data_IF_391463401386
#
_entry.id   IF_391463401386
#
_cell.length_a   1.000
_cell.length_b   1.000
_cell.length_c   1.000
_cell.angle_alpha   90.00
_cell.angle_beta   90.00
_cell.angle_gamma   90.00
#
_symmetry.space_group_name_H-M   'P 1'
#
loop_
_entity.id
_entity.type
_entity.pdbx_description
1 polymer ?
#
# COMPACT_ATOMS: atom_id res chain seq x y z
N UNK A 1 -5.20 -9.95 20.75
CA UNK A 1 -5.39 -8.54 19.99
C UNK A 1 -4.19 -7.54 20.33
N UNK A 2 -2.95 -7.58 21.20
CA UNK A 2 -1.60 -6.98 21.30
C UNK A 2 -0.90 -7.31 20.16
N UNK A 3 -1.05 -7.99 19.40
CA UNK A 3 -0.56 -8.35 18.07
C UNK A 3 -1.10 -7.80 17.02
N UNK A 4 -2.00 -7.52 16.53
CA UNK A 4 -2.94 -6.94 16.05
C UNK A 4 -2.78 -5.51 16.07
N UNK A 5 -1.82 -5.03 14.71
CA UNK A 5 -2.25 -3.49 14.16
C UNK A 5 -3.13 -2.49 14.27
N UNK A 6 -4.27 -3.21 13.89
CA UNK A 6 -5.07 -2.63 13.79
C UNK A 6 -6.18 -2.61 15.18
N UNK A 7 -6.01 -3.23 15.92
CA UNK A 7 -6.25 -3.04 17.34
C UNK A 7 -5.20 -2.14 17.56
N UNK A 8 -4.18 -2.16 17.64
CA UNK A 8 -3.12 -1.12 18.26
C UNK A 8 -3.38 0.30 17.88
N UNK A 9 -3.99 0.72 16.76
CA UNK A 9 -4.62 1.94 16.19
C UNK A 9 -5.56 2.35 16.45
N UNK A 10 -6.65 1.64 16.83
CA UNK A 10 -8.20 1.39 17.40
C UNK A 10 -7.49 1.84 18.95
N UNK A 11 -7.30 1.39 19.71
CA UNK A 11 -6.61 1.49 20.99
C UNK A 11 -5.95 3.11 21.30
N UNK A 12 -5.28 3.27 20.90
CA UNK A 12 -4.44 4.50 20.39
C UNK A 12 -5.31 5.91 19.97
N UNK A 13 -6.10 5.76 19.12
CA UNK A 13 -7.16 6.25 18.52
C UNK A 13 -8.53 6.47 19.61
N UNK A 14 -8.96 5.46 20.67
CA UNK A 14 -9.96 5.66 21.33
C UNK A 14 -9.04 6.63 22.58
N UNK A 15 -7.66 6.24 23.03
CA UNK A 15 -6.79 7.50 24.27
C UNK A 15 -7.08 8.72 23.68
N UNK A 16 -6.46 8.91 22.40
CA UNK A 16 -6.47 10.18 21.66
C UNK A 16 -7.85 10.60 21.89
N UNK A 17 -8.95 10.35 21.70
CA UNK A 17 -10.37 10.61 21.36
C UNK A 17 -11.07 10.97 22.78
N UNK A 18 -10.44 10.17 24.16
CA UNK A 18 -10.55 10.38 25.17
C UNK A 18 -10.08 11.59 26.24
N UNK A 19 -8.68 11.64 25.70
CA UNK A 19 -7.96 13.02 26.10
C UNK A 19 -8.56 14.46 25.16
N UNK A 20 -8.77 14.39 24.30
CA UNK A 20 -9.69 15.32 23.49
C UNK A 20 -10.73 15.72 24.12
N UNK A 21 -11.46 14.80 24.59
CA UNK A 21 -13.01 15.21 25.04
C UNK A 21 -12.44 16.25 25.80
N UNK A 22 -11.92 15.17 27.26
CA UNK A 22 -11.18 15.35 28.77
C UNK A 22 -10.85 17.28 28.27
N UNK A 23 -10.25 17.40 27.47
CA UNK A 23 -9.66 18.91 27.38
C UNK A 23 -10.04 19.97 26.88
N UNK A 24 -11.48 19.46 25.76
CA UNK A 24 -12.48 20.50 25.33
C UNK A 24 -13.11 20.69 26.43
N UNK A 25 -13.75 19.81 27.06
CA UNK A 25 -14.63 20.09 28.33
C UNK A 25 -14.31 20.98 29.03
N UNK A 26 -12.53 20.62 29.74
CA UNK A 26 -11.77 21.72 30.72
C UNK A 26 -12.04 23.02 29.80
N UNK A 27 -11.46 23.17 28.66
CA UNK A 27 -11.41 24.59 27.70
C UNK A 27 -12.98 25.12 27.45
N UNK A 28 -14.26 24.96 27.93
CA UNK A 28 -15.18 24.94 27.33
C UNK A 28 -15.15 25.52 25.88
N UNK A 29 -14.51 24.20 25.30
CA UNK A 29 -14.25 24.08 23.85
C UNK A 29 -15.28 23.27 22.66
N UNK A 30 -16.07 23.25 21.65
CA UNK A 30 -16.42 22.25 21.12
C UNK A 30 -15.21 20.63 20.61
N UNK A 31 -15.33 20.01 21.01
CA UNK A 31 -14.85 18.23 20.29
C UNK A 31 -14.85 18.04 19.17
N UNK A 32 -14.04 18.73 18.09
CA UNK A 32 -13.96 18.12 16.81
C UNK A 32 -12.46 17.22 16.76
N UNK A 33 -12.94 16.12 16.45
CA UNK A 33 -11.73 14.98 15.90
C UNK A 33 -11.48 14.79 14.67
N UNK A 34 -9.80 15.12 14.86
CA UNK A 34 -9.47 14.94 13.34
C UNK A 34 -9.71 13.64 12.86
N UNK A 35 -9.50 14.10 11.03
CA UNK A 35 -10.49 13.18 10.42
C UNK A 35 -9.34 11.36 9.87
N UNK A 36 -10.12 10.42 9.57
CA UNK A 36 -9.42 9.17 9.45
C UNK A 36 -8.67 9.65 7.78
N UNK A 37 -7.17 8.92 7.66
CA UNK A 37 -6.82 8.66 5.90
C UNK A 37 -7.66 8.57 5.04
N UNK A 38 -7.65 9.34 3.97
CA UNK A 38 -8.43 8.84 2.37
C UNK A 38 -8.23 7.41 2.50
N UNK A 39 -9.19 7.32 1.64
CA UNK A 39 -9.38 5.77 1.06
C UNK A 39 -9.23 5.81 -0.69
N UNK A 40 -9.02 4.83 -1.28
CA UNK A 40 -9.84 4.64 -2.74
C UNK A 40 -8.89 5.89 -3.78
N UNK A 41 -7.50 6.08 -3.22
CA UNK A 41 -6.80 6.54 -3.72
C UNK A 41 -6.18 6.61 -5.14
N UNK A 42 -6.02 7.41 -6.09
CA UNK A 42 -6.23 7.25 -7.27
C UNK A 42 -5.04 8.61 -8.34
N UNK A 43 -4.50 8.19 -9.19
CA UNK A 43 -3.87 9.28 -10.41
C UNK A 43 -4.36 8.89 -11.64
N UNK A 44 -5.41 9.36 -12.36
CA UNK A 44 -5.88 9.24 -13.66
C UNK A 44 -5.27 10.47 -14.63
N UNK A 45 -5.02 10.12 -16.34
CA UNK A 45 -4.64 11.04 -16.78
C UNK A 45 -6.21 11.15 -17.80
N UNK A 46 -6.70 12.32 -17.97
CA UNK A 46 -7.50 13.17 -18.31
C UNK A 46 -7.17 13.01 -20.03
N UNK A 47 -5.84 13.88 -19.85
CA UNK A 47 -4.85 14.15 -21.21
C UNK A 47 -3.93 14.28 -21.03
N UNK A 48 -3.23 14.48 -22.56
CA UNK A 48 -1.34 15.03 -22.67
C UNK A 48 -1.42 16.16 -21.48
N UNK A 49 -0.49 15.52 -20.43
CA UNK A 49 0.01 16.48 -18.94
C UNK A 49 -0.72 17.13 -18.43
N UNK A 50 -2.19 16.41 -18.62
CA UNK A 50 -3.16 16.46 -17.29
C UNK A 50 -3.71 15.33 -16.39
N UNK A 51 -3.43 15.39 -15.38
CA UNK A 51 -4.16 14.50 -14.66
C UNK A 51 -4.97 15.02 -13.49
N UNK A 52 -5.35 13.45 -12.96
CA UNK A 52 -6.80 13.81 -11.78
C UNK A 52 -5.76 13.01 -10.74
N UNK A 53 -5.88 13.82 -9.43
CA UNK A 53 -6.05 12.96 -8.25
C UNK A 53 -7.50 12.57 -7.86
N UNK A 54 -7.88 11.83 -7.40
CA UNK A 54 -8.94 11.59 -6.62
C UNK A 54 -8.92 11.01 -5.54
N UNK A 55 -9.79 11.00 -4.62
CA UNK A 55 -10.15 9.96 -3.25
C UNK A 55 -11.58 9.96 -2.77
N UNK A 56 -11.29 9.07 -1.58
CA UNK A 56 -12.89 9.52 -1.26
C UNK A 56 -12.37 9.42 0.72
N UNK A 57 -13.31 10.20 1.34
CA UNK A 57 -13.33 10.06 3.17
C UNK A 57 -13.52 9.04 3.32
N UNK A 58 -12.64 8.61 4.79
CA UNK A 58 -13.08 7.67 5.41
C UNK A 58 -13.85 7.81 6.48
N UNK A 59 -15.19 7.35 6.57
CA UNK A 59 -16.16 7.75 7.98
C UNK A 59 -15.69 7.23 9.30
N UNK A 60 -15.55 7.89 10.35
CA UNK A 60 -15.19 6.93 11.54
C UNK A 60 -16.79 6.95 11.88
N UNK A 61 -17.18 5.34 11.95
CA UNK A 61 -18.55 4.74 12.52
C UNK A 61 -18.86 4.74 14.13
N UNK A 62 -17.51 5.78 14.70
CA UNK A 62 -17.31 5.65 16.11
C UNK A 62 -17.64 7.23 16.40
N UNK A 63 -17.38 8.00 15.46
CA UNK A 63 -16.61 10.05 15.88
C UNK A 63 -17.46 10.98 14.03
N UNK A 64 -18.37 11.20 14.45
CA UNK A 64 -19.63 11.79 13.62
C UNK A 64 -18.86 13.41 12.89
N UNK A 65 -17.70 13.88 13.95
CA UNK A 65 -17.01 14.93 13.92
C UNK A 65 -15.54 15.04 13.35
N UNK A 66 -15.43 13.56 12.77
CA UNK A 66 -13.99 13.52 12.11
C UNK A 66 -14.14 13.44 10.70
N UNK A 67 -15.28 13.87 10.20
CA UNK A 67 -15.59 14.14 8.71
C UNK A 67 -14.55 15.43 8.08
N UNK A 68 -14.00 14.80 7.46
CA UNK A 68 -12.67 16.24 6.43
C UNK A 68 -13.59 17.51 5.94
N UNK A 69 -13.09 18.50 6.52
CA UNK A 69 -13.45 19.94 5.39
C UNK A 69 -12.97 20.35 4.43
N UNK A 70 -11.45 19.99 3.89
CA UNK A 70 -10.18 20.03 3.21
C UNK A 70 -9.66 18.86 3.20
N UNK A 71 -8.72 19.23 2.29
CA UNK A 71 -7.51 17.92 1.89
C UNK A 71 -6.46 19.03 1.10
N UNK A 72 -5.50 18.79 1.77
CA UNK A 72 -3.75 18.85 1.64
C UNK A 72 -3.50 17.46 0.24
N UNK A 73 -2.78 18.43 -0.84
CA UNK A 73 -1.92 17.39 -1.54
C UNK A 73 -0.53 17.84 -1.55
N UNK A 74 -0.19 16.84 -1.21
CA UNK A 74 1.52 16.57 -1.04
C UNK A 74 2.08 16.03 -2.40
N UNK A 75 3.38 16.84 -2.33
CA UNK A 75 4.12 15.82 -3.49
C UNK A 75 5.51 16.48 -3.29
N UNK A 76 6.37 15.06 -3.64
CA UNK A 76 7.48 15.01 -4.02
C UNK A 76 8.50 15.15 -4.93
N UNK A 77 9.25 15.57 -5.54
CA UNK A 77 9.62 15.40 -7.16
C UNK A 77 10.74 14.11 -6.86
N UNK A 78 11.37 13.63 -8.10
CA UNK A 78 12.33 12.66 -8.31
C UNK A 78 13.44 13.32 -7.57
N UNK A 79 14.21 12.23 -6.97
CA UNK A 79 15.46 12.75 -6.02
C UNK A 79 14.83 13.68 -4.68
N UNK A 80 14.02 14.27 -4.37
CA UNK A 80 13.44 14.70 -3.15
C UNK A 80 12.97 13.94 -2.40
N UNK A 81 13.82 14.47 -0.86
CA UNK A 81 13.75 13.72 0.16
C UNK A 81 12.25 13.75 1.20
N UNK A 82 11.62 14.84 1.24
CA UNK A 82 10.38 14.88 1.69
C UNK A 82 9.26 15.85 0.72
N UNK A 83 8.10 14.91 1.51
CA UNK A 83 6.74 16.03 0.46
C UNK A 83 6.20 17.51 1.01
N UNK A 84 6.08 18.53 0.10
CA UNK A 84 5.83 19.54 0.02
C UNK A 84 4.09 19.86 -0.24
N UNK A 85 3.36 21.42 0.54
CA UNK A 85 2.44 21.09 0.31
C UNK A 85 2.31 21.78 -1.58
N UNK A 86 1.61 21.48 -2.61
CA UNK A 86 1.17 22.00 -3.42
C UNK A 86 0.11 22.73 -3.76
N UNK A 87 -1.20 22.46 -2.78
CA UNK A 87 -2.40 22.60 -2.76
C UNK A 87 -3.51 22.36 -1.96
N UNK A 88 -4.73 22.82 -1.99
CA UNK A 88 -5.78 22.43 -0.96
C UNK A 88 -6.86 22.45 -1.23
N UNK A 89 -7.59 21.56 -1.67
CA UNK A 89 -9.14 21.57 -1.89
C UNK A 89 -10.11 20.91 -1.13
N UNK A 90 -11.56 21.53 -1.03
CA UNK A 90 -12.91 20.54 -0.32
C UNK A 90 -13.14 19.97 -1.25
N UNK A 91 -12.56 19.68 -2.12
CA UNK A 91 -13.14 18.80 -3.33
C UNK A 91 -12.56 17.18 -3.06
N UNK A 92 -12.90 15.94 -3.51
CA UNK A 92 -12.66 14.52 -3.71
C UNK A 92 -11.66 14.63 -4.60
N UNK A 93 -11.05 15.85 -5.44
CA UNK A 93 -10.20 15.44 -6.49
C UNK A 93 -9.24 17.10 -6.56
N UNK A 94 -8.16 16.41 -6.73
CA UNK A 94 -7.47 17.89 -7.33
C UNK A 94 -6.24 17.67 -9.01
N UNK A 95 -7.08 18.68 -9.59
CA UNK A 95 -6.62 18.46 -11.01
C UNK A 95 -5.17 19.04 -11.23
N UNK A 96 -4.33 18.60 -11.76
CA UNK A 96 -2.73 18.82 -11.76
C UNK A 96 -2.09 19.08 -13.50
N UNK A 97 -1.01 19.78 -13.53
CA UNK A 97 -0.18 19.45 -15.01
C UNK A 97 1.02 19.20 -14.69
N UNK A 98 1.41 18.38 -14.88
CA UNK A 98 2.86 17.67 -15.70
C UNK A 98 3.27 17.33 -17.00
N UNK A 99 3.96 18.14 -16.82
CA UNK A 99 4.87 18.45 -18.79
C UNK A 99 6.06 17.68 -18.32
N UNK A 100 6.51 17.66 -17.66
CA UNK A 100 8.36 16.76 -17.51
C UNK A 100 8.37 15.43 -17.52
N UNK A 101 9.32 14.90 -17.87
CA UNK A 101 9.47 13.65 -17.61
C UNK A 101 9.80 13.01 -16.34
N UNK A 102 9.75 13.47 -15.38
CA UNK A 102 9.98 13.24 -14.51
C UNK A 102 8.97 12.38 -13.05
N UNK A 103 9.51 11.76 -11.73
CA UNK A 103 8.42 10.89 -11.64
C UNK A 103 8.09 11.89 -10.76
N UNK A 104 7.11 12.00 -10.24
CA UNK A 104 6.11 12.78 -9.32
C UNK A 104 5.19 11.82 -8.63
N UNK A 105 5.76 11.76 -7.21
CA UNK A 105 4.84 11.23 -6.05
C UNK A 105 4.32 12.17 -4.71
N UNK A 106 2.73 11.57 -5.05
CA UNK A 106 1.40 12.36 -3.95
C UNK A 106 0.95 11.44 -3.00
N UNK A 107 0.52 12.86 -2.06
CA UNK A 107 -0.19 12.22 -0.64
C UNK A 107 -1.04 12.78 -0.70
N UNK A 108 -2.42 12.53 0.10
CA UNK A 108 -3.41 13.52 0.24
C UNK A 108 -3.42 13.01 2.12
N UNK A 109 -4.07 14.05 1.97
CA UNK A 109 -3.99 14.66 3.73
C UNK A 109 -5.35 15.14 4.18
N UNK A 110 -6.65 14.31 5.04
CA UNK A 110 -7.81 15.21 5.32
C UNK A 110 -7.16 15.76 6.36
N UNK A 111 -8.26 17.02 6.08
CA UNK A 111 -8.20 17.95 7.58
C UNK A 111 -9.47 18.36 8.07
N UNK A 112 -9.86 18.79 9.39
CA UNK A 112 -10.88 19.47 10.03
C UNK A 112 -10.31 20.36 10.93
N UNK A 113 -11.53 20.82 12.01
CA UNK A 113 -10.87 22.04 12.85
C UNK A 113 -10.33 21.20 13.64
N UNK A 114 -10.62 19.72 13.87
CA UNK A 114 -9.65 18.40 14.80
C UNK A 114 -8.00 18.65 14.61
N UNK A 115 -7.72 18.58 13.15
CA UNK A 115 -6.52 17.90 13.06
C UNK A 115 -5.89 17.81 11.64
N UNK A 116 -5.04 17.47 11.43
CA UNK A 116 -4.50 16.82 10.50
C UNK A 116 -4.60 15.26 10.44
N UNK A 117 -5.41 14.30 9.33
CA UNK A 117 -5.19 12.79 9.26
C UNK A 117 -3.41 12.46 9.21
N UNK A 118 -3.69 11.27 9.24
CA UNK A 118 -2.55 10.70 8.79
C UNK A 118 -2.57 10.65 7.25
N UNK A 119 -1.29 11.08 6.27
CA UNK A 119 -1.45 10.62 4.82
C UNK A 119 -2.02 9.20 4.43
N UNK A 120 -2.67 9.75 3.12
CA UNK A 120 -2.60 8.57 2.09
C UNK A 120 -1.23 7.72 1.84
N UNK A 121 -1.79 6.24 1.15
CA UNK A 121 -0.52 6.07 0.66
C UNK A 121 0.30 6.46 -0.43
N UNK A 122 1.39 6.37 -0.54
CA UNK A 122 2.04 7.45 -1.55
C UNK A 122 2.11 6.77 -3.40
N UNK A 123 1.01 7.56 -3.97
CA UNK A 123 1.15 7.29 -5.40
C UNK A 123 1.58 8.12 -6.23
N UNK A 124 2.18 6.93 -7.64
CA UNK A 124 3.13 7.95 -8.15
C UNK A 124 2.34 8.54 -9.89
N UNK A 125 3.32 9.26 -10.72
CA UNK A 125 2.86 9.20 -12.03
C UNK A 125 4.11 10.10 -12.54
N UNK A 126 4.33 9.24 -14.05
CA UNK A 126 5.38 9.77 -14.90
C UNK A 126 4.18 10.20 -16.25
N UNK A 127 4.89 11.40 -16.81
CA UNK A 127 4.15 11.75 -18.26
C UNK A 127 5.52 11.20 -19.35
N UNK A 128 5.25 10.38 -20.04
CA UNK A 128 6.04 10.17 -21.28
C UNK A 128 6.12 10.81 -22.59
N UNK A 129 6.87 11.51 -23.38
CA UNK A 129 6.85 11.95 -24.94
C UNK A 129 6.12 10.99 -25.70
N UNK A 130 5.35 10.73 -26.50
CA UNK A 130 4.75 9.88 -27.42
C UNK A 130 3.65 8.92 -27.06
N UNK A 131 3.80 8.18 -25.34
CA UNK A 131 2.67 7.59 -24.97
C UNK A 131 1.25 8.05 -25.09
N UNK A 132 0.94 6.80 -26.25
CA UNK A 132 -0.79 7.23 -25.81
C UNK A 132 -1.53 6.85 -24.52
N UNK A 133 -1.39 5.57 -23.83
CA UNK A 133 -1.56 5.12 -22.67
C UNK A 133 -0.43 4.69 -21.63
N UNK A 134 -0.46 5.96 -20.32
CA UNK A 134 0.22 5.05 -19.91
C UNK A 134 0.46 3.87 -18.74
N UNK A 135 1.36 3.00 -18.58
CA UNK A 135 1.21 2.07 -17.84
C UNK A 135 0.12 2.26 -16.34
N UNK A 136 -0.43 1.07 -15.88
CA UNK A 136 -1.62 1.97 -14.67
C UNK A 136 -0.28 0.53 -13.72
N UNK A 137 0.11 1.37 -12.82
CA UNK A 137 0.33 0.66 -11.23
C UNK A 137 -0.70 0.28 -9.99
N UNK A 138 -0.79 -0.44 -9.91
CA UNK A 138 -1.77 -0.67 -9.17
C UNK A 138 -0.70 -1.35 -7.43
N UNK A 139 -1.28 -0.22 -6.49
CA UNK A 139 -0.70 -0.53 -5.38
C UNK A 139 -1.69 -1.66 -4.44
N UNK A 140 -1.53 -2.57 -4.51
CA UNK A 140 -2.14 -4.02 -3.55
C UNK A 140 -1.67 -3.82 -2.37
N UNK A 141 -0.57 -3.60 -2.13
CA UNK A 141 -0.08 -3.79 -0.30
C UNK A 141 -0.97 -3.07 0.32
N UNK A 142 -2.01 -3.77 1.00
CA UNK A 142 -2.35 -3.08 2.28
C UNK A 142 -2.14 -3.89 3.68
N UNK A 143 -1.34 -4.75 3.49
CA UNK A 143 -1.22 -5.61 4.69
C UNK A 143 -0.22 -5.12 5.81
N UNK A 144 -0.99 -4.65 7.03
CA UNK A 144 -0.12 -4.35 8.13
C UNK A 144 -0.58 -5.59 9.22
N UNK A 145 0.49 -5.85 9.56
CA UNK A 145 0.91 -7.37 10.32
C UNK A 145 2.17 -7.31 11.37
N UNK A 146 1.66 -7.91 12.69
CA UNK A 146 3.03 -8.05 13.72
C UNK A 146 3.55 -9.23 12.73
N UNK A 147 4.64 -9.24 13.42
CA UNK A 147 6.07 -10.22 13.51
C UNK A 147 5.22 -12.01 13.35
N UNK A 148 5.77 -12.57 12.42
CA UNK A 148 5.36 -14.60 13.01
C UNK A 148 5.53 -14.71 14.22
N UNK A 149 4.35 -14.80 15.24
CA UNK A 149 4.37 -15.36 16.20
C UNK A 149 4.63 -16.93 16.42
N UNK A 150 5.26 -17.60 17.50
CA UNK A 150 4.96 -18.77 17.65
C UNK A 150 5.28 -19.30 19.25
N UNK A 151 4.71 -20.50 19.69
CA UNK A 151 4.52 -20.72 20.74
C UNK A 151 5.10 -22.41 20.58
N UNK A 152 6.29 -22.50 21.65
CA UNK A 152 6.38 -24.06 21.97
C UNK A 152 6.51 -24.41 23.31
N UNK A 153 6.15 -25.29 23.70
CA UNK A 153 6.02 -25.65 25.00
C UNK A 153 5.69 -24.62 26.07
N UNK A 154 6.62 -23.90 26.74
CA UNK A 154 6.61 -22.77 27.77
C UNK A 154 7.27 -21.23 26.96
N UNK A 155 7.87 -21.99 25.91
CA UNK A 155 8.36 -20.45 25.13
C UNK A 155 7.40 -19.93 24.66
N UNK A 156 7.24 -19.08 24.10
CA UNK A 156 6.35 -18.10 23.40
C UNK A 156 7.22 -16.66 22.80
N UNK A 157 7.35 -16.02 21.28
CA UNK A 157 7.81 -15.02 20.80
C UNK A 157 7.73 -14.77 19.32
N UNK A 158 8.48 -14.10 18.84
CA UNK A 158 8.28 -13.55 17.37
C UNK A 158 9.46 -14.11 16.55
N UNK A 159 9.35 -14.98 15.37
CA UNK A 159 9.85 -15.27 14.54
C UNK A 159 10.07 -14.39 13.41
N UNK A 160 11.17 -13.74 12.90
CA UNK A 160 11.58 -12.48 12.09
C UNK A 160 11.82 -13.40 10.94
N UNK A 161 12.66 -14.70 10.70
CA UNK A 161 12.79 -15.34 9.66
C UNK A 161 11.64 -15.96 8.93
N UNK A 162 10.35 -16.06 9.49
CA UNK A 162 9.09 -16.62 9.13
C UNK A 162 8.59 -15.27 8.57
N UNK A 163 8.32 -14.05 9.05
CA UNK A 163 8.02 -13.22 9.08
C UNK A 163 8.10 -12.07 9.85
N UNK A 164 8.50 -10.72 9.25
CA UNK A 164 9.31 -9.65 9.92
C UNK A 164 8.05 -8.64 10.64
N UNK A 165 6.75 -9.03 9.95
CA UNK A 165 5.50 -8.79 9.88
C UNK A 165 5.66 -6.95 8.94
N UNK A 166 4.66 -6.42 9.11
CA UNK A 166 4.16 -5.31 8.16
C UNK A 166 3.83 -3.97 9.40
N UNK A 167 4.40 -3.11 9.29
CA UNK A 167 4.32 -1.85 10.33
C UNK A 167 2.96 -0.98 9.13
N UNK A 168 2.31 -0.32 10.03
CA UNK A 168 1.65 0.73 9.42
C UNK A 168 2.18 1.34 8.48
N UNK A 169 1.74 1.37 6.68
CA UNK A 169 2.10 1.64 5.88
C UNK A 169 2.02 3.37 5.78
N UNK A 170 1.12 3.84 6.12
CA UNK A 170 0.77 5.48 5.81
C UNK A 170 1.17 6.49 5.84
N UNK A 171 2.23 6.06 7.48
CA UNK A 171 2.98 6.97 8.14
C UNK A 171 4.40 6.95 8.26
N UNK A 172 4.85 6.22 7.74
CA UNK A 172 6.37 5.63 8.09
C UNK A 172 7.25 6.80 6.86
N UNK A 173 7.63 7.73 7.37
CA UNK A 173 9.10 7.89 6.93
C UNK A 173 10.31 6.93 7.52
N UNK A 174 9.68 6.20 8.68
CA UNK A 174 10.84 4.67 9.30
C UNK A 174 11.08 4.02 7.90
N UNK A 175 12.44 3.14 7.33
CA UNK A 175 13.31 2.42 6.76
C UNK A 175 13.32 1.41 7.07
N UNK A 176 12.00 1.10 7.44
CA UNK A 176 12.22 -0.54 7.71
C UNK A 176 13.10 -1.49 8.46
N UNK A 177 13.72 -2.19 7.80
CA UNK A 177 14.69 -3.34 8.80
C UNK A 177 16.10 -2.68 9.25
N UNK A 178 16.41 -2.21 10.01
CA UNK A 178 17.84 -2.15 10.65
C UNK A 178 18.46 -3.05 11.47
N UNK A 179 19.50 -3.78 10.99
CA UNK A 179 20.25 -4.54 11.12
C UNK A 179 21.44 -4.16 11.90
N UNK A 180 21.71 -2.53 12.09
CA UNK A 180 23.01 -2.10 12.33
C UNK A 180 22.88 -1.00 12.90
N UNK A 181 23.23 -1.41 14.34
CA UNK A 181 23.23 -0.28 15.66
C UNK A 181 24.46 0.18 15.34
N UNK A 182 24.71 1.36 14.97
CA UNK A 182 25.87 2.36 15.48
C UNK A 182 26.04 3.57 16.65
N UNK A 183 26.56 2.73 17.12
CA UNK A 183 26.94 4.05 18.55
C UNK A 183 27.43 5.09 18.20
N UNK A 184 28.24 5.65 17.33
CA UNK A 184 29.19 6.67 16.92
C UNK A 184 28.52 7.44 15.87
N UNK A 185 26.88 7.34 15.73
CA UNK A 185 26.32 8.41 14.91
C UNK A 185 24.75 9.01 15.43
N UNK A 186 24.49 8.50 16.62
CA UNK A 186 23.26 8.95 17.20
C UNK A 186 23.80 9.23 18.73
N UNK A 187 23.10 10.08 19.16
CA UNK A 187 22.29 11.04 20.46
C UNK A 187 21.68 10.05 21.16
N UNK A 188 21.06 8.85 20.63
CA UNK A 188 20.29 8.13 21.91
C UNK A 188 20.39 6.66 21.43
N UNK A 189 20.12 5.97 22.94
CA UNK A 189 19.89 4.41 22.70
C UNK A 189 20.68 3.93 22.06
N UNK A 190 22.01 4.33 21.29
CA UNK A 190 22.69 3.31 20.12
C UNK A 190 22.20 2.57 18.69
N UNK A 191 21.29 3.11 18.71
CA UNK A 191 20.19 3.11 17.34
C UNK A 191 21.50 3.72 16.08
N UNK A 192 21.11 2.58 14.94
CA UNK A 192 21.55 2.29 13.82
C UNK A 192 20.69 3.67 13.22
N UNK A 193 21.50 4.19 12.81
CA UNK A 193 20.61 4.88 11.11
C UNK A 193 19.88 6.34 11.54
N UNK A 194 20.15 6.97 12.61
CA UNK A 194 19.83 8.57 12.40
C UNK A 194 19.97 9.66 11.05
N UNK A 195 21.21 8.33 10.09
CA UNK A 195 20.77 8.47 9.24
C UNK A 195 20.16 8.51 7.95
N UNK A 196 19.64 7.67 8.66
CA UNK A 196 18.25 6.75 7.51
C UNK A 196 16.98 7.30 8.01
N UNK A 197 16.70 7.94 9.09
CA UNK A 197 15.56 8.29 9.60
C UNK A 197 14.31 9.27 9.17
N UNK A 198 14.97 9.93 8.37
CA UNK A 198 14.47 10.61 7.25
C UNK A 198 14.73 10.93 5.76
N UNK A 199 15.67 9.91 5.50
CA UNK A 199 15.52 9.71 3.97
C UNK A 199 14.88 8.55 3.41
N UNK A 200 14.00 8.74 2.24
CA UNK A 200 13.29 8.05 1.47
C UNK A 200 14.42 6.71 0.78
N UNK A 201 14.07 5.24 1.10
CA UNK A 201 14.79 4.62 0.36
C UNK A 201 13.85 3.97 -0.03
N UNK A 202 13.83 3.71 -1.33
CA UNK A 202 13.27 2.60 -1.82
C UNK A 202 12.94 1.14 -1.53
N UNK A 203 11.94 0.81 -1.40
CA UNK A 203 10.80 -0.09 -1.00
C UNK A 203 10.74 -0.05 0.79
N UNK A 204 11.50 0.92 1.95
CA UNK A 204 11.39 1.29 3.10
C UNK A 204 10.44 2.37 3.39
N UNK A 205 9.92 3.23 2.43
CA UNK A 205 8.83 4.03 2.62
C UNK A 205 7.13 3.71 2.03
N UNK A 206 7.30 2.69 1.67
CA UNK A 206 6.25 2.16 1.13
C UNK A 206 5.88 2.69 -0.37
N UNK A 207 6.97 3.67 -0.75
CA UNK A 207 6.58 3.98 -1.74
C UNK A 207 6.86 3.01 -3.75
N UNK A 208 6.84 1.84 -3.41
CA UNK A 208 6.68 0.88 -4.13
C UNK A 208 5.88 1.50 -5.61
N UNK A 209 4.68 2.58 -5.53
CA UNK A 209 4.97 2.98 -7.23
C UNK A 209 5.79 3.39 -7.95
N UNK A 210 6.68 4.28 -6.99
CA UNK A 210 7.70 5.08 -7.41
C UNK A 210 8.85 4.24 -7.92
N UNK A 211 9.42 3.11 -7.47
CA UNK A 211 9.86 2.79 -7.09
C UNK A 211 9.89 1.53 -8.84
N UNK A 212 8.91 0.70 -8.99
CA UNK A 212 8.58 0.11 -9.90
C UNK A 212 8.10 1.39 -11.32
N UNK A 213 7.86 2.79 -11.03
CA UNK A 213 7.94 3.85 -12.13
C UNK A 213 9.20 3.68 -12.28
N UNK A 214 10.03 3.63 -12.14
CA UNK A 214 11.51 4.15 -12.41
C UNK A 214 12.33 2.52 -13.22
N UNK A 215 11.75 1.68 -13.41
CA UNK A 215 11.83 0.71 -14.09
C UNK A 215 10.74 0.66 -15.84
N UNK A 216 9.89 1.33 -15.12
CA UNK A 216 8.77 1.74 -16.61
C UNK A 216 8.96 2.76 -17.46
N UNK A 217 9.78 3.50 -16.48
CA UNK A 217 10.26 5.37 -16.88
C UNK A 217 11.87 4.51 -18.02
N UNK A 218 12.87 4.06 -17.04
CA UNK A 218 13.91 3.56 -18.26
C UNK A 218 13.57 3.42 -19.26
N UNK A 219 12.43 1.95 -19.48
CA UNK A 219 11.83 1.59 -20.59
C UNK A 219 11.03 2.25 -21.24
N UNK A 220 11.62 3.87 -21.08
CA UNK A 220 10.49 5.01 -22.01
C UNK A 220 9.17 5.34 -22.19
N UNK A 221 8.75 4.37 -20.91
CA UNK A 221 7.47 4.81 -20.86
C UNK A 221 6.66 5.27 -19.50
N UNK A 222 5.64 5.85 -19.95
CA UNK A 222 4.80 6.91 -19.23
C UNK A 222 4.21 6.05 -18.33
N UNK A 223 3.54 6.21 -16.73
CA UNK A 223 2.48 5.36 -15.69
C UNK A 223 1.80 6.58 -15.14
N UNK A 224 0.72 6.16 -14.78
CA UNK A 224 0.08 6.29 -13.59
C UNK A 224 -0.63 5.20 -12.56
N UNK A 225 -0.84 5.47 -11.18
CA UNK A 225 -0.82 4.78 -10.19
C UNK A 225 -2.02 5.31 -9.30
N UNK A 226 -2.70 3.72 -9.17
CA UNK A 226 -3.70 3.65 -8.24
C UNK A 226 -3.63 2.70 -6.60
N UNK A 227 -4.48 3.15 -5.95
CA UNK A 227 -4.67 2.50 -4.56
C UNK A 227 -5.40 1.07 -5.20
N UNK A 228 -5.90 -0.05 -5.13
CA UNK A 228 -6.40 -1.31 -5.51
C UNK A 228 -8.03 -1.09 -4.78
N UNK A 229 -8.03 -0.13 -3.87
CA UNK A 229 -9.64 0.08 -3.31
C UNK A 229 -10.48 0.64 -3.98
N UNK A 230 -9.28 1.74 -5.32
CA UNK A 230 -9.88 2.57 -6.14
C UNK A 230 -10.25 1.28 -7.31
N UNK A 231 -9.63 0.64 -7.65
CA UNK A 231 -10.02 -0.31 -8.93
C UNK A 231 -11.06 -1.21 -8.47
N UNK A 232 -11.05 -1.94 -6.95
CA UNK A 232 -12.18 -2.60 -6.66
C UNK A 232 -13.68 -1.96 -6.51
N UNK A 233 -13.32 -0.76 -6.09
CA UNK A 233 -14.71 0.42 -6.10
C UNK A 233 -14.69 0.48 -7.13
N UNK A 234 -14.57 0.67 -8.39
CA UNK A 234 -14.51 1.00 -9.73
C UNK A 234 -14.23 2.42 -10.21
N UNK A 235 -13.56 2.99 -9.60
CA UNK A 235 -13.76 4.56 -9.66
C UNK A 235 -12.57 4.06 -10.62
N UNK A 236 -11.51 3.51 -10.47
CA UNK A 236 -10.66 3.11 -11.44
C UNK A 236 -10.74 1.94 -12.60
N UNK A 237 -11.28 2.44 -13.98
CA UNK A 237 -11.74 1.26 -15.15
C UNK A 237 -10.13 0.77 -15.60
N UNK A 238 -9.93 -0.89 -15.42
CA UNK A 238 -9.09 -1.11 -16.22
C UNK A 238 -9.18 -0.87 -17.58
N UNK A 239 -10.32 -1.16 -18.06
CA UNK A 239 -10.31 -1.14 -20.11
C UNK A 239 -9.70 0.30 -20.55
N UNK A 240 -9.32 1.18 -19.94
CA UNK A 240 -8.66 2.26 -20.20
C UNK A 240 -7.01 2.39 -20.16
N UNK A 241 -6.52 1.33 -20.05
CA UNK A 241 -5.39 0.94 -20.00
C UNK A 241 -5.07 -0.67 -20.82
N UNK A 242 -3.86 -0.68 -21.55
CA UNK A 242 -3.40 -1.79 -22.05
C UNK A 242 -2.45 -2.83 -21.32
N UNK A 243 -1.31 -1.73 -20.20
CA UNK A 243 -0.79 -2.95 -19.87
C UNK A 243 -0.80 -2.11 -18.30
N UNK A 244 -0.96 -3.19 -16.99
CA UNK A 244 -0.93 -3.24 -15.40
C UNK A 244 -0.10 -3.93 -15.18
N UNK A 245 0.90 -3.15 -14.02
CA UNK A 245 1.64 -3.75 -12.61
C UNK A 245 0.72 -3.81 -11.86
N UNK A 246 0.52 -4.73 -11.31
CA UNK A 246 -0.21 -5.25 -9.75
C UNK A 246 0.87 -5.19 -8.87
N UNK A 247 1.25 -5.03 -7.65
CA UNK A 247 2.11 -4.87 -6.55
C UNK A 247 1.30 -4.90 -5.66
N UNK A 248 1.64 -6.39 -4.90
CA UNK A 248 1.15 -6.86 -3.83
C UNK A 248 2.16 -7.07 -2.69
N UNK A 249 3.40 -7.37 -2.76
CA UNK A 249 4.59 -7.04 -1.85
C UNK A 249 4.41 -7.83 -0.77
N UNK A 250 4.21 -7.86 0.44
CA UNK A 250 3.78 -9.07 1.33
C UNK A 250 2.65 -9.06 1.56
N UNK A 251 1.63 -8.66 0.68
CA UNK A 251 0.00 -9.00 0.67
C UNK A 251 0.09 -10.36 0.99
N UNK A 252 -0.77 -10.88 2.07
CA UNK A 252 -1.20 -12.08 2.46
C UNK A 252 -2.32 -11.91 3.65
N UNK A 253 -3.60 -13.11 3.33
CA UNK A 253 -4.63 -13.36 3.92
C UNK A 253 -4.14 -13.60 4.98
N UNK A 254 -4.82 -13.21 6.42
CA UNK A 254 -4.48 -13.17 7.84
C UNK A 254 -6.13 -13.28 8.31
N UNK A 255 -6.07 -14.15 9.51
CA UNK A 255 -7.18 -13.58 10.77
C UNK A 255 -7.13 -12.67 11.82
N UNK A 256 -7.76 -11.95 12.16
CA UNK A 256 -7.47 -10.72 12.78
C UNK A 256 -8.30 -11.13 13.55
N UNK A 257 -8.07 -10.37 14.90
CA UNK A 257 -9.37 -10.35 16.04
C UNK A 257 -9.61 -12.13 16.47
N UNK A 258 -9.02 -12.76 16.46
CA UNK A 258 -9.14 -13.79 16.99
C UNK A 258 -10.05 -14.81 15.80
N UNK A 259 -9.96 -14.49 14.91
CA UNK A 259 -11.02 -14.61 13.82
C UNK A 259 -12.55 -14.49 13.90
N UNK A 260 -12.72 -13.18 14.95
CA UNK A 260 -13.81 -12.75 14.56
C UNK A 260 -14.15 -11.63 13.84
N UNK A 261 -12.90 -10.89 13.17
CA UNK A 261 -12.85 -10.06 12.03
C UNK A 261 -13.05 -10.84 10.89
N UNK A 262 -13.01 -11.99 10.55
CA UNK A 262 -12.71 -12.66 9.42
C UNK A 262 -11.29 -12.88 8.64
N UNK A 263 -11.30 -12.90 7.09
CA UNK A 263 -10.14 -13.11 6.67
C UNK A 263 -9.65 -11.40 5.92
N UNK A 264 -8.63 -11.03 6.34
CA UNK A 264 -8.26 -10.12 5.90
C UNK A 264 -7.30 -10.32 4.87
N UNK A 265 -6.76 -8.96 3.90
CA UNK A 265 -5.57 -8.62 3.52
C UNK A 265 -5.28 -9.94 2.47
N UNK A 266 -6.32 -10.67 1.61
CA UNK A 266 -6.01 -11.56 0.55
C UNK A 266 -5.44 -10.48 -0.62
N UNK A 267 -4.53 -11.54 -0.89
CA UNK A 267 -3.34 -11.03 -2.04
C UNK A 267 -4.68 -10.52 -3.54
N UNK A 268 -5.35 -11.67 -3.39
CA UNK A 268 -6.89 -11.47 -4.40
C UNK A 268 -7.91 -11.30 -3.75
N UNK A 269 -8.48 -10.00 -3.68
CA UNK A 269 -10.38 -10.03 -3.59
C UNK A 269 -11.35 -10.51 -4.35
N UNK A 270 -12.84 -10.97 -4.33
CA UNK A 270 -13.43 -11.47 -5.43
C UNK A 270 -13.56 -10.06 -6.88
N UNK A 271 -13.42 -8.96 -6.09
CA UNK A 271 -13.61 -7.98 -6.94
C UNK A 271 -12.83 -7.88 -7.94
N UNK A 272 -11.67 -7.47 -7.00
CA UNK A 272 -10.21 -7.58 -7.94
C UNK A 272 -9.84 -8.86 -8.55
N UNK A 273 -10.47 -9.87 -8.88
CA UNK A 273 -10.39 -11.27 -9.31
C UNK A 273 -11.30 -11.17 -11.03
N UNK A 274 -12.53 -10.97 -10.33
CA UNK A 274 -13.27 -10.33 -11.52
C UNK A 274 -12.96 -9.16 -12.90
N UNK A 275 -12.20 -7.98 -12.11
CA UNK A 275 -11.99 -7.07 -12.73
C UNK A 275 -10.22 -7.31 -13.39
N UNK A 276 -9.56 -8.26 -12.95
CA UNK A 276 -7.96 -8.64 -13.54
C UNK A 276 -9.01 -9.90 -14.71
N UNK A 277 -9.73 -10.73 -14.36
CA UNK A 277 -10.40 -11.64 -15.29
C UNK A 277 -11.12 -10.67 -16.95
N UNK A 278 -11.71 -9.96 -16.41
CA UNK A 278 -12.44 -9.09 -17.66
C UNK A 278 -11.20 -8.40 -18.41
N UNK A 279 -10.56 -7.76 -17.85
CA UNK A 279 -9.09 -7.00 -18.49
C UNK A 279 -8.08 -8.14 -19.10
N UNK A 280 -8.15 -9.24 -18.79
CA UNK A 280 -7.07 -9.76 -19.39
C UNK A 280 -7.82 -10.33 -20.58
N UNK A 281 -9.07 -11.12 -20.91
CA UNK A 281 -9.64 -11.91 -21.74
C UNK A 281 -10.04 -10.26 -22.61
N UNK A 282 -10.13 -8.99 -22.52
CA UNK A 282 -10.31 -7.94 -23.10
C UNK A 282 -8.50 -8.12 -24.38
N UNK A 283 -7.58 -8.60 -23.63
CA UNK A 283 -6.54 -8.92 -23.77
C UNK A 283 -5.40 -7.97 -23.69
N UNK A 284 -5.24 -6.71 -22.20
CA UNK A 284 -4.55 -6.42 -21.42
C UNK A 284 -3.05 -7.36 -20.78
N UNK A 285 -2.42 -6.57 -20.95
CA UNK A 285 -1.16 -7.25 -20.29
C UNK A 285 -1.04 -7.21 -19.09
N UNK A 286 -0.94 -8.29 -17.87
CA UNK A 286 -0.73 -7.52 -16.59
C UNK A 286 0.24 -8.50 -16.50
N UNK A 287 0.91 -7.58 -15.18
CA UNK A 287 2.41 -8.54 -14.64
C UNK A 287 1.92 -7.89 -13.30
N UNK A 288 2.30 -9.06 -12.39
CA UNK A 288 1.83 -9.08 -10.58
C UNK A 288 3.39 -9.47 -10.33
N UNK A 289 3.83 -8.58 -8.94
CA UNK A 289 4.35 -8.80 -8.35
C UNK A 289 4.45 -8.81 -6.85
N UNK A 290 5.09 -9.91 -5.59
CA UNK A 290 5.04 -10.23 -4.78
C UNK A 290 5.37 -11.54 -4.03
N UNK A 291 5.89 -11.82 -3.02
CA UNK A 291 5.95 -12.55 -2.45
C UNK A 291 5.11 -13.88 -2.28
N UNK A 292 3.77 -13.28 -1.87
CA UNK A 292 3.13 -14.66 -1.61
C UNK A 292 1.51 -14.59 -2.57
N UNK A 293 2.24 -14.63 -3.84
CA UNK A 293 0.84 -14.00 -4.67
C UNK A 293 0.22 -15.67 -5.24
N UNK A 294 1.28 -16.37 -5.23
CA UNK A 294 0.11 -17.80 -5.35
C UNK A 294 0.32 -18.52 -4.24
N UNK A 295 1.24 -18.69 -3.17
CA UNK A 295 1.30 -19.32 -1.72
C UNK A 295 -0.19 -18.94 -1.35
N UNK A 296 -0.60 -17.57 -1.14
CA UNK A 296 -1.76 -17.49 -0.28
C UNK A 296 -3.34 -17.94 -1.37
N UNK A 297 -3.58 -17.73 -2.34
CA UNK A 297 -4.46 -18.05 -3.09
C UNK A 297 -4.78 -19.64 -2.81
N UNK A 298 -3.77 -20.29 -2.85
CA UNK A 298 -4.16 -21.88 -2.80
C UNK A 298 -4.06 -21.86 -1.49
N UNK A 299 -4.00 -21.22 -0.39
CA UNK A 299 -3.81 -21.62 0.89
C UNK A 299 -5.71 -21.96 1.47
N UNK A 300 -5.81 -22.49 2.18
CA UNK A 300 -7.41 -22.68 3.31
C UNK A 300 -7.96 -21.40 3.37
N UNK A 301 -7.82 -20.42 2.92
CA UNK A 301 -8.64 -18.96 3.17
C UNK A 301 -9.27 -18.38 1.73
N UNK A 302 -8.72 -19.21 1.24
CA UNK A 302 -9.70 -19.01 -0.42
C UNK A 302 -10.39 -20.47 -0.55
N UNK A 303 -11.29 -19.81 -1.59
CA UNK A 303 -12.70 -21.28 -2.25
C UNK A 303 -12.09 -21.38 -3.17
N UNK A 304 -13.16 -22.40 -4.51
CA UNK A 304 -12.82 -22.92 -5.27
C UNK A 304 -12.64 -21.80 -6.58
N UNK A 305 -13.61 -20.93 -6.10
CA UNK A 305 -13.52 -20.02 -7.35
C UNK A 305 -12.18 -18.96 -7.45
N UNK A 306 -11.72 -18.61 -6.52
CA UNK A 306 -9.83 -18.31 -6.20
C UNK A 306 -9.22 -19.00 -6.93
N UNK A 307 -9.47 -19.79 -6.65
CA UNK A 307 -8.07 -20.93 -7.57
C UNK A 307 -8.44 -20.99 -8.94
N UNK A 308 -9.53 -21.09 -9.64
CA UNK A 308 -9.93 -21.02 -10.77
C UNK A 308 -9.48 -19.74 -11.29
N UNK A 309 -9.66 -18.54 -10.83
CA UNK A 309 -8.97 -17.43 -11.21
C UNK A 309 -7.36 -17.48 -11.26
N UNK A 310 -6.78 -18.43 -9.95
CA UNK A 310 -5.12 -18.66 -10.34
C UNK A 310 -5.27 -19.46 -11.56
N UNK A 311 -5.60 -20.47 -11.75
CA UNK A 311 -5.42 -21.41 -12.87
C UNK A 311 -5.73 -20.70 -14.27
N UNK A 312 -6.50 -20.56 -14.52
CA UNK A 312 -7.23 -19.95 -16.05
C UNK A 312 -6.18 -18.43 -16.10
N UNK A 313 -6.51 -17.20 -15.17
CA UNK A 313 -6.43 -16.33 -15.99
C UNK A 313 -4.97 -15.96 -15.39
N UNK A 314 -4.46 -16.51 -14.08
CA UNK A 314 -3.26 -16.33 -14.29
C UNK A 314 -1.88 -17.26 -14.45
N UNK A 315 -2.53 -18.39 -15.15
CA UNK A 315 -1.84 -19.46 -15.77
C UNK A 315 -1.10 -19.98 -14.49
N UNK A 316 -1.14 -20.24 -12.96
CA UNK A 316 -0.54 -20.99 -12.20
C UNK A 316 -1.26 -21.94 -11.49
N UNK A 317 -0.38 -23.32 -11.50
CA UNK A 317 -0.91 -24.16 -10.63
C UNK A 317 0.42 -24.30 -9.27
N UNK A 318 -0.37 -24.89 -8.10
CA UNK A 318 0.70 -25.44 -7.12
C UNK A 318 1.62 -26.35 -7.56
N UNK A 319 2.96 -26.08 -7.85
CA UNK A 319 3.61 -27.50 -7.92
C UNK A 319 3.53 -28.54 -6.67
N UNK A 320 3.53 -29.69 -6.97
CA UNK A 320 3.81 -30.91 -6.12
C UNK A 320 4.81 -30.40 -5.18
N UNK A 321 4.56 -30.63 -3.99
CA UNK A 321 5.95 -30.30 -3.02
C UNK A 321 6.65 -31.69 -2.95
N UNK A 322 7.79 -31.69 -3.36
CA UNK A 322 8.43 -32.53 -3.62
C UNK A 322 8.31 -33.45 -1.83
N UNK A 323 8.62 -34.65 -2.02
CA UNK A 323 8.82 -35.38 -0.51
C UNK A 323 10.05 -34.94 -0.29
N UNK A 324 9.43 -33.97 1.02
CA UNK A 324 10.85 -33.10 1.90
C UNK A 324 10.43 -31.99 1.93
N UNK A 325 9.64 -31.46 2.39
CA UNK A 325 9.19 -29.69 2.23
C UNK A 325 9.83 -29.01 1.21
N UNK A 326 9.04 -27.98 0.88
CA UNK A 326 9.64 -26.46 -0.03
C UNK A 326 10.97 -26.14 0.98
N UNK A 327 12.08 -26.54 0.40
CA UNK A 327 13.28 -25.85 0.46
C UNK A 327 13.03 -24.46 -0.23
N UNK A 328 12.90 -23.45 0.31
CA UNK A 328 12.92 -21.73 -0.03
C UNK A 328 14.58 -21.82 -0.62
N UNK A 329 14.54 -22.22 -2.00
CA UNK A 329 15.89 -21.38 -2.71
C UNK A 329 16.02 -19.90 -2.58
N UNK A 330 16.88 -19.68 -1.75
CA UNK A 330 17.30 -18.15 -1.72
C UNK A 330 18.57 -17.95 -3.20
N UNK A 331 17.99 -18.72 -3.73
CA UNK A 331 18.66 -17.97 -5.28
C UNK A 331 17.63 -16.95 -5.98
N UNK A 332 17.87 -15.77 -6.36
CA UNK A 332 17.73 -14.26 -6.80
C UNK A 332 17.12 -14.57 -8.42
N UNK A 333 17.42 -16.45 -8.67
CA UNK A 333 17.05 -16.76 -10.10
C UNK A 333 15.67 -16.57 -10.74
N UNK A 334 15.10 -15.59 -11.27
CA UNK A 334 14.03 -16.10 -12.11
C UNK A 334 14.22 -17.14 -12.94
N UNK A 335 12.99 -18.46 -12.72
CA UNK A 335 13.36 -19.52 -13.91
C UNK A 335 11.84 -19.00 -14.98
N UNK A 336 12.05 -19.19 -16.54
CA UNK A 336 10.84 -18.98 -16.70
C UNK A 336 10.09 -20.46 -16.66
N UNK A 337 8.90 -20.60 -17.48
CA UNK A 337 8.82 -22.17 -17.25
C UNK A 337 9.07 -23.21 -18.23
N UNK A 338 9.76 -22.47 -18.74
CA UNK A 338 10.91 -23.82 -19.65
C UNK A 338 12.54 -23.97 -19.29
N UNK A 339 12.44 -23.79 -17.62
CA UNK A 339 13.72 -23.75 -16.81
C UNK A 339 14.93 -23.08 -16.82
N UNK A 340 14.64 -22.38 -17.80
CA UNK A 340 15.96 -21.02 -18.00
C UNK A 340 16.15 -20.14 -17.26
N UNK A 341 16.50 -19.25 -16.86
CA UNK A 341 17.56 -18.19 -16.26
C UNK A 341 16.89 -17.18 -16.91
N UNK A 342 16.00 -16.30 -16.59
CA UNK A 342 15.66 -15.02 -17.46
C UNK A 342 16.31 -14.07 -16.59
#
# INVERSE_FOLDING_TARGET
YGLDPSFKFTVGRAIYKGIARFLSERKDRELVIQPLPVKDFAITREKKNHYRLSWQPTPDPLEETAMPDKYVILARNQGELGFHKIGETSKTHYDLKVADNEIHSFRIVALNKGGLAFPSETLSLREAPGDKTPVLIINGFTRISAPANFKDGNNAGFSADKDFGVPYIKDISFTGYQTEFNRNTGNAFGHSGSNFTTQIIAGNTFDYPAVHGEAIANAGHGFVSSSVGAVESGAVKLSGYKNIDLILGKQKAGIVGNGKSGVRFKTFTPELERQLSVFTNEGGNLFISGENVVSDIFSFRYGPEDRHFAEVVLGVVPAEAPEGGLTETRSGKLLSSDGKTV
#
